data_IF_019526149300
#
_entry.id   IF_019526149300
#
_cell.length_a   1.000
_cell.length_b   1.000
_cell.length_c   1.000
_cell.angle_alpha   90.00
_cell.angle_beta   90.00
_cell.angle_gamma   90.00
#
_symmetry.space_group_name_H-M   'P 1'
#
loop_
_entity.id
_entity.type
_entity.pdbx_description
1 polymer ?
#
# COMPACT_ATOMS: atom_id res chain seq x y z
N UNK A 1 11.21 8.61 -10.89
CA UNK A 1 10.93 10.05 -11.90
C UNK A 1 9.71 9.70 -13.30
N UNK A 2 9.11 11.34 -12.75
CA UNK A 2 7.65 11.13 -13.73
C UNK A 2 7.88 12.13 -14.31
N UNK A 3 7.43 12.62 -15.28
CA UNK A 3 6.69 13.71 -16.29
C UNK A 3 4.99 13.20 -16.67
N UNK A 4 4.55 14.37 -17.31
CA UNK A 4 2.94 13.54 -17.65
C UNK A 4 2.35 12.79 -18.31
N UNK A 5 3.69 12.15 -18.87
CA UNK A 5 3.63 10.73 -19.62
C UNK A 5 4.49 9.86 -19.83
N UNK A 6 5.64 10.33 -19.01
CA UNK A 6 6.43 9.04 -18.72
C UNK A 6 7.02 8.81 -17.41
N UNK A 7 6.94 7.71 -16.70
CA UNK A 7 6.74 7.05 -15.95
C UNK A 7 8.65 6.00 -15.90
N UNK A 8 9.87 6.90 -14.63
CA UNK A 8 10.93 5.68 -14.87
C UNK A 8 11.11 4.87 -13.47
N UNK A 9 11.40 4.06 -13.37
CA UNK A 9 11.63 3.36 -12.01
C UNK A 9 13.33 3.50 -11.84
N UNK A 10 14.17 3.99 -11.02
CA UNK A 10 15.29 4.16 -10.84
C UNK A 10 16.03 3.82 -9.86
N UNK A 11 17.25 3.32 -9.58
CA UNK A 11 17.82 3.13 -7.89
C UNK A 11 17.71 1.28 -7.30
N UNK A 12 17.79 0.64 -8.43
CA UNK A 12 17.69 -1.21 -7.87
C UNK A 12 19.24 -1.03 -7.20
N UNK A 13 19.62 -0.53 -6.54
CA UNK A 13 20.63 -1.14 -6.03
C UNK A 13 20.59 -1.99 -5.01
N UNK A 14 19.08 -2.05 -4.39
CA UNK A 14 19.07 -3.24 -3.29
C UNK A 14 18.23 -4.29 -3.92
N UNK A 15 18.59 -4.57 -5.07
CA UNK A 15 18.25 -5.61 -5.77
C UNK A 15 18.63 -7.03 -5.60
N UNK A 16 18.05 -8.36 -5.04
CA UNK A 16 18.17 -9.00 -5.00
C UNK A 16 16.77 -10.25 -4.68
N UNK A 17 16.97 -11.36 -5.30
CA UNK A 17 15.68 -12.25 -5.06
C UNK A 17 15.24 -12.29 -3.51
N UNK A 18 13.52 -11.60 -3.30
CA UNK A 18 13.15 -11.66 -2.26
C UNK A 18 11.65 -11.58 -2.07
N UNK A 19 10.89 -11.34 -1.46
CA UNK A 19 9.46 -11.44 -1.77
C UNK A 19 8.65 -10.12 -2.68
N UNK A 20 8.14 -10.41 -3.22
CA UNK A 20 7.26 -9.54 -4.44
C UNK A 20 6.39 -8.05 -3.64
N UNK A 21 5.96 -8.79 -2.57
CA UNK A 21 5.14 -7.84 -1.69
C UNK A 21 5.67 -6.24 -1.21
N UNK A 22 7.68 -6.86 -1.25
CA UNK A 22 8.19 -5.69 -0.83
C UNK A 22 8.25 -4.71 -1.71
N UNK A 23 8.32 -4.58 -2.95
CA UNK A 23 8.68 -3.77 -3.37
C UNK A 23 7.17 -3.06 -4.01
N UNK A 24 6.08 -3.53 -4.22
CA UNK A 24 4.67 -3.22 -4.42
C UNK A 24 4.08 -2.49 -2.65
N UNK A 25 4.51 -2.95 -1.92
CA UNK A 25 4.49 -2.19 -0.60
C UNK A 25 5.13 -1.46 -0.12
N UNK A 26 6.43 -1.29 -0.71
CA UNK A 26 7.25 -0.04 -1.12
C UNK A 26 6.48 0.94 -1.68
N UNK A 27 6.23 0.71 -2.89
CA UNK A 27 5.16 1.77 -3.69
C UNK A 27 3.97 2.36 -2.80
N UNK A 28 3.07 1.27 -2.40
CA UNK A 28 1.89 1.58 -1.71
C UNK A 28 2.02 2.64 -0.70
N UNK A 29 3.27 2.12 0.33
CA UNK A 29 3.38 2.64 1.79
C UNK A 29 3.87 3.87 1.22
N UNK A 30 4.28 4.58 0.48
CA UNK A 30 4.88 5.33 -0.07
C UNK A 30 3.56 6.77 -0.34
N UNK A 31 2.92 6.34 -1.33
CA UNK A 31 1.50 7.13 -1.46
C UNK A 31 0.69 7.30 0.03
N UNK A 32 0.62 6.50 0.45
CA UNK A 32 0.16 6.44 1.55
C UNK A 32 0.36 7.64 2.63
N UNK A 33 2.16 7.48 2.88
CA UNK A 33 2.57 9.08 3.68
C UNK A 33 2.42 10.19 2.84
N UNK A 34 2.69 9.85 1.36
CA UNK A 34 2.23 11.55 0.62
C UNK A 34 0.78 11.88 1.05
N UNK A 35 -0.31 10.75 1.06
CA UNK A 35 -1.88 10.83 1.54
C UNK A 35 -2.33 11.47 2.44
N UNK A 36 -1.17 11.28 3.94
CA UNK A 36 -1.08 12.15 5.01
C UNK A 36 -0.55 13.18 4.97
N UNK A 37 0.78 13.16 4.53
CA UNK A 37 1.42 14.47 4.59
C UNK A 37 0.49 15.78 3.85
N UNK A 38 -0.43 15.53 3.26
CA UNK A 38 -1.06 16.46 1.89
C UNK A 38 -2.04 17.48 3.07
N UNK A 39 -2.26 17.04 4.85
CA UNK A 39 -3.07 17.79 5.67
C UNK A 39 -2.03 19.49 5.85
N UNK A 40 -0.40 18.98 6.18
CA UNK A 40 0.44 20.00 6.07
C UNK A 40 1.29 21.04 5.29
N UNK A 41 0.73 20.28 3.99
CA UNK A 41 0.86 21.10 2.70
C UNK A 41 -0.52 22.02 1.96
N UNK A 42 -1.45 21.88 3.04
CA UNK A 42 -2.65 22.65 2.68
C UNK A 42 -2.17 24.27 2.78
N UNK A 43 -2.79 25.25 1.76
CA UNK A 43 -2.75 26.31 2.06
C UNK A 43 -3.90 27.41 2.07
N UNK A 44 -4.09 28.45 2.27
CA UNK A 44 -5.11 29.55 1.77
C UNK A 44 -5.69 29.42 0.21
N UNK A 45 -4.89 29.15 -0.48
CA UNK A 45 -5.33 28.67 -2.10
C UNK A 45 -5.45 27.17 -2.38
N UNK A 46 -5.06 26.43 -1.49
CA UNK A 46 -5.34 24.80 -1.88
C UNK A 46 -5.14 24.01 -0.85
N UNK A 47 -6.21 23.64 -0.57
CA UNK A 47 -6.89 22.75 0.73
C UNK A 47 -6.36 20.97 0.59
N UNK A 48 -5.74 20.75 -1.01
CA UNK A 48 -5.68 19.35 -1.04
C UNK A 48 -6.59 18.55 -0.93
N UNK A 49 -7.56 18.65 -0.79
CA UNK A 49 -8.28 17.72 -0.87
C UNK A 49 -8.70 17.08 -1.77
N UNK A 50 -8.74 17.84 -3.27
CA UNK A 50 -9.08 17.00 -4.60
C UNK A 50 -7.43 16.22 -4.53
N UNK A 51 -6.75 16.35 -4.37
CA UNK A 51 -5.34 15.98 -4.44
C UNK A 51 -5.27 14.50 -3.88
N UNK A 52 -5.97 14.82 -2.16
CA UNK A 52 -5.71 13.89 -1.55
C UNK A 52 -6.13 12.32 -2.18
N UNK A 53 -7.88 12.80 -2.77
CA UNK A 53 -8.76 11.83 -3.54
C UNK A 53 -7.70 11.49 -4.97
N UNK A 54 -7.33 12.09 -5.54
CA UNK A 54 -6.39 11.63 -6.72
C UNK A 54 -5.06 10.78 -5.91
N UNK A 55 -4.60 10.65 -5.21
CA UNK A 55 -3.44 9.71 -4.43
C UNK A 55 -4.30 8.44 -4.10
N UNK A 56 -5.81 8.71 -3.28
CA UNK A 56 -6.28 7.57 -2.97
C UNK A 56 -6.33 6.83 -4.26
N UNK A 57 -7.28 7.18 -5.67
CA UNK A 57 -7.92 6.56 -6.56
C UNK A 57 -6.55 5.80 -7.35
N UNK A 58 -5.21 5.90 -7.29
CA UNK A 58 -3.94 5.99 -7.80
C UNK A 58 -3.44 5.08 -6.83
N UNK A 59 -3.89 4.83 -5.35
CA UNK A 59 -3.39 3.72 -4.65
C UNK A 59 -4.47 2.15 -5.48
N UNK A 60 -5.44 2.77 -5.46
CA UNK A 60 -6.55 1.94 -5.70
C UNK A 60 -6.35 1.02 -7.40
N UNK A 61 -6.19 2.29 -8.36
CA UNK A 61 -5.92 1.80 -9.43
C UNK A 61 -4.49 0.94 -9.51
N UNK A 62 -3.39 1.15 -8.87
CA UNK A 62 -2.32 0.70 -9.26
C UNK A 62 -2.28 -0.82 -8.66
N UNK A 63 -3.20 -1.19 -7.58
CA UNK A 63 -3.51 -2.43 -7.13
C UNK A 63 -4.33 -3.32 -7.69
N UNK A 64 -5.01 -2.73 -8.66
CA UNK A 64 -5.91 -3.23 -9.48
C UNK A 64 -5.55 -3.49 -10.96
N UNK A 65 -4.85 -2.88 -11.37
CA UNK A 65 -4.30 -2.88 -13.02
C UNK A 65 -2.77 -3.94 -12.54
N UNK A 66 -2.70 -3.62 -11.43
CA UNK A 66 -1.27 -4.97 -11.01
C UNK A 66 -1.74 -6.44 -11.12
N UNK A 67 -3.10 -6.24 -10.38
CA UNK A 67 -3.33 -7.20 -10.26
C UNK A 67 -4.04 -7.99 -11.90
N UNK A 68 -4.46 -7.31 -11.88
CA UNK A 68 -5.15 -7.95 -13.47
C UNK A 68 -4.28 -8.22 -14.61
N UNK A 69 -3.08 -7.05 -14.84
CA UNK A 69 -1.69 -7.45 -15.58
C UNK A 69 -0.89 -8.56 -15.24
N UNK A 70 -0.60 -8.91 -13.78
CA UNK A 70 -0.42 -9.79 -13.51
C UNK A 70 -0.71 -11.35 -13.53
N UNK A 71 -2.19 -11.48 -13.62
CA UNK A 71 -3.29 -12.76 -13.55
C UNK A 71 -3.06 -12.79 -15.45
N UNK A 72 -2.86 -11.50 -16.38
CA UNK A 72 -3.11 -12.03 -17.82
C UNK A 72 -2.04 -12.21 -18.05
N UNK A 73 -0.66 -12.11 -17.93
CA UNK A 73 0.23 -12.73 -17.78
C UNK A 73 0.79 -14.20 -17.62
N UNK A 74 -0.20 -14.16 -16.43
CA UNK A 74 -0.32 -15.84 -15.85
C UNK A 74 -0.45 -16.75 -16.68
N UNK A 75 -2.00 -16.53 -17.15
CA UNK A 75 -2.64 -17.01 -17.86
C UNK A 75 -1.77 -16.88 -19.66
N UNK A 76 -1.30 -16.02 -20.10
CA UNK A 76 -0.23 -16.24 -21.48
C UNK A 76 0.52 -16.92 -21.21
N UNK A 77 1.33 -17.31 -19.87
CA UNK A 77 2.53 -17.63 -19.78
C UNK A 77 2.14 -19.12 -19.28
N UNK A 78 1.18 -19.32 -19.28
CA UNK A 78 0.74 -20.83 -18.29
C UNK A 78 1.33 -22.51 -18.86
N UNK A 79 1.23 -22.43 -20.30
CA UNK A 79 2.24 -23.20 -21.25
C UNK A 79 4.04 -23.05 -21.07
N UNK A 80 4.00 -22.29 -20.34
CA UNK A 80 5.65 -21.74 -20.65
C UNK A 80 6.51 -22.74 -20.32
N UNK A 81 7.72 -22.78 -19.75
CA UNK A 81 8.60 -23.05 -19.32
C UNK A 81 8.83 -22.96 -17.46
N UNK A 82 7.96 -22.19 -17.18
CA UNK A 82 7.42 -22.07 -15.32
C UNK A 82 7.35 -23.64 -14.71
N UNK A 83 7.99 -23.51 -13.71
CA UNK A 83 7.33 -25.00 -12.73
C UNK A 83 6.48 -24.82 -11.57
N UNK A 84 6.28 -23.25 -11.10
CA UNK A 84 5.64 -23.17 -10.26
C UNK A 84 3.92 -23.62 -10.18
N UNK A 85 3.36 -23.39 -11.33
CA UNK A 85 2.43 -24.15 -11.38
C UNK A 85 2.25 -24.97 -12.59
N UNK A 86 2.68 -26.44 -12.65
CA UNK A 86 2.66 -27.15 -14.02
C UNK A 86 1.46 -27.49 -14.55
N UNK A 87 1.08 -27.46 -15.68
CA UNK A 87 -0.58 -27.78 -16.40
C UNK A 87 -0.63 -29.33 -16.00
N UNK A 88 0.44 -30.11 -15.76
CA UNK A 88 -0.07 -31.22 -15.34
C UNK A 88 -0.66 -31.77 -13.97
N UNK A 89 -0.60 -30.44 -13.04
CA UNK A 89 -1.29 -30.74 -12.21
C UNK A 89 -2.23 -29.81 -11.67
N UNK A 90 -2.32 -28.70 -12.22
CA UNK A 90 -3.18 -27.67 -12.25
C UNK A 90 -3.97 -27.35 -13.64
N UNK A 91 -4.71 -28.42 -14.09
CA UNK A 91 -5.31 -29.21 -15.04
C UNK A 91 -6.15 -28.49 -15.47
N UNK A 92 -7.50 -27.97 -14.98
CA UNK A 92 -8.59 -27.17 -15.17
C UNK A 92 -9.12 -26.03 -14.95
N UNK A 93 -9.81 -25.11 -15.46
CA UNK A 93 -9.87 -23.40 -15.27
C UNK A 93 -10.57 -22.94 -13.75
N UNK A 94 -11.47 -23.93 -13.31
CA UNK A 94 -11.71 -23.68 -11.66
C UNK A 94 -10.48 -23.77 -10.81
N UNK A 95 -9.21 -24.69 -10.74
CA UNK A 95 -8.35 -24.85 -10.05
C UNK A 95 -7.45 -24.13 -10.43
N UNK A 96 -7.24 -23.46 -11.79
CA UNK A 96 -6.09 -22.51 -12.10
C UNK A 96 -6.66 -21.12 -11.32
N UNK A 97 -8.15 -20.82 -11.62
CA UNK A 97 -8.56 -19.25 -11.17
C UNK A 97 -8.83 -19.42 -9.46
N UNK A 98 -8.81 -20.65 -9.08
CA UNK A 98 -8.73 -20.71 -7.04
C UNK A 98 -7.27 -20.24 -6.76
N UNK A 99 -6.24 -20.86 -7.27
CA UNK A 99 -5.10 -20.70 -6.93
C UNK A 99 -4.20 -19.59 -7.43
N UNK A 100 -4.79 -18.65 -8.59
CA UNK A 100 -4.77 -17.95 -8.74
C UNK A 100 -5.09 -16.40 -7.82
N UNK A 101 -6.37 -16.31 -7.17
CA UNK A 101 -7.50 -16.05 -6.40
C UNK A 101 -6.33 -16.16 -4.90
N UNK A 102 -5.84 -17.16 -5.05
CA UNK A 102 -5.34 -17.87 -3.90
C UNK A 102 -4.15 -16.38 -3.41
N UNK A 103 -3.47 -16.82 -4.23
CA UNK A 103 -2.00 -15.89 -4.41
C UNK A 103 -1.92 -14.89 -4.43
N UNK A 104 -2.81 -14.15 -5.20
CA UNK A 104 -3.08 -12.43 -5.38
C UNK A 104 -3.35 -12.16 -3.94
N UNK A 105 -4.45 -13.34 -3.30
CA UNK A 105 -4.28 -12.47 -2.25
C UNK A 105 -3.82 -12.42 -0.87
N UNK A 106 -2.45 -13.77 -0.85
CA UNK A 106 -1.00 -13.81 -0.33
C UNK A 106 -0.33 -12.47 -0.46
N UNK A 107 -0.30 -12.35 -1.94
CA UNK A 107 0.31 -11.30 -1.87
C UNK A 107 0.13 -9.81 -1.88
N UNK A 108 -1.51 -9.89 -1.72
CA UNK A 108 -2.30 -8.87 -1.41
C UNK A 108 -1.83 -8.57 0.10
N UNK A 109 -1.68 -9.30 0.82
CA UNK A 109 -1.50 -9.41 2.57
C UNK A 109 0.19 -9.05 2.92
N UNK A 110 0.82 -9.47 2.00
CA UNK A 110 2.48 -9.01 2.14
C UNK A 110 2.65 -7.86 1.41
N UNK A 111 1.75 -7.49 0.57
CA UNK A 111 2.04 -6.02 0.24
C UNK A 111 1.19 -5.25 1.07
N UNK A 112 1.04 -5.48 1.98
CA UNK A 112 0.09 -4.60 2.89
C UNK A 112 1.09 -4.49 4.19
N UNK A 113 1.53 -5.78 4.32
CA UNK A 113 2.78 -6.03 5.69
C UNK A 113 3.87 -4.97 5.07
N UNK A 114 4.40 -5.33 4.41
CA UNK A 114 5.54 -4.37 3.70
C UNK A 114 5.68 -2.87 3.65
N UNK A 115 4.52 -2.67 3.29
CA UNK A 115 3.85 -1.14 3.27
C UNK A 115 3.86 -0.32 4.57
N UNK A 116 3.18 -1.59 5.62
CA UNK A 116 2.84 -0.63 7.11
C UNK A 116 4.32 -1.19 7.89
N UNK A 117 5.46 -1.71 7.68
CA UNK A 117 6.87 -1.51 8.01
C UNK A 117 7.54 -0.55 7.57
N UNK A 118 7.45 0.01 6.17
CA UNK A 118 8.40 0.85 4.93
C UNK A 118 7.76 1.97 5.94
N UNK A 119 6.24 2.03 5.88
CA UNK A 119 5.51 3.66 7.17
C UNK A 119 6.31 4.06 8.01
N UNK A 120 5.85 2.48 8.82
CA UNK A 120 6.49 2.72 10.22
C UNK A 120 8.14 3.29 10.46
N UNK A 121 8.95 2.61 9.66
CA UNK A 121 10.35 3.15 9.74
C UNK A 121 10.77 4.33 8.90
N UNK A 122 10.25 5.14 8.48
CA UNK A 122 10.18 6.33 7.64
C UNK A 122 9.79 7.41 8.86
N UNK A 123 8.47 7.19 9.89
CA UNK A 123 8.25 8.03 10.74
C UNK A 123 8.94 8.26 11.71
N UNK A 124 9.56 6.93 12.45
CA UNK A 124 10.75 6.76 13.99
C UNK A 124 12.27 6.25 13.71
N UNK A 125 12.08 6.28 12.03
CA UNK A 125 13.38 5.46 12.24
C UNK A 125 14.47 6.71 11.45
N UNK A 126 15.51 6.05 10.75
CA UNK A 126 16.66 6.81 10.84
C UNK A 126 16.45 7.41 9.94
N UNK A 127 15.68 6.99 8.69
CA UNK A 127 16.03 7.79 6.90
C UNK A 127 14.37 8.15 7.46
N UNK A 128 14.13 9.35 7.26
CA UNK A 128 12.46 9.84 6.96
C UNK A 128 12.10 10.26 5.39
N UNK A 129 11.36 10.71 5.50
CA UNK A 129 10.46 11.24 3.85
C UNK A 129 10.60 12.32 3.65
N UNK A 130 10.51 13.17 2.90
CA UNK A 130 10.85 14.64 2.35
C UNK A 130 9.25 14.84 2.46
N UNK A 131 7.82 14.42 2.37
CA UNK A 131 6.73 14.55 2.44
C UNK A 131 6.59 14.80 3.77
N UNK A 132 6.79 14.57 4.65
CA UNK A 132 6.68 14.87 6.27
C UNK A 132 7.87 16.29 6.60
N UNK A 133 9.60 15.77 6.15
CA UNK A 133 10.30 16.78 6.62
C UNK A 133 10.11 18.75 5.83
N UNK A 134 9.48 18.47 5.29
CA UNK A 134 9.00 19.66 4.37
C UNK A 134 8.07 20.52 5.05
N UNK A 135 7.41 19.96 6.00
CA UNK A 135 6.27 20.76 6.82
C UNK A 135 7.12 21.42 8.11
N UNK A 136 7.14 22.34 7.78
CA UNK A 136 8.31 23.09 9.14
C UNK A 136 7.14 23.35 10.15
N UNK A 137 6.25 23.62 10.91
CA UNK A 137 5.37 23.36 11.74
C UNK A 137 5.60 22.20 12.43
N UNK A 138 6.12 21.99 13.45
CA UNK A 138 6.44 20.48 13.92
C UNK A 138 5.02 20.04 14.70
N UNK A 139 4.31 20.71 15.25
CA UNK A 139 2.99 20.02 15.82
C UNK A 139 2.05 19.76 14.64
N UNK A 140 2.27 20.54 13.12
CA UNK A 140 0.91 19.94 12.05
C UNK A 140 2.03 18.78 11.78
N UNK A 141 3.22 19.06 11.88
CA UNK A 141 4.04 17.83 10.78
C UNK A 141 3.64 16.11 11.96
N UNK A 142 3.29 16.63 13.15
CA UNK A 142 3.28 15.05 14.00
C UNK A 142 2.15 14.82 14.07
N UNK A 143 1.07 15.43 13.92
CA UNK A 143 -0.50 14.96 13.59
C UNK A 143 -0.43 14.27 12.32
N UNK A 144 0.17 14.73 11.31
CA UNK A 144 0.36 14.09 10.19
C UNK A 144 1.17 12.64 10.52
N UNK A 145 2.02 12.42 10.79
CA UNK A 145 2.88 11.52 10.78
C UNK A 145 2.28 10.66 12.14
N UNK A 146 1.60 10.84 13.32
CA UNK A 146 0.96 10.47 14.17
C UNK A 146 -0.05 9.36 13.48
N UNK A 147 -1.13 10.03 12.70
CA UNK A 147 -2.32 9.50 12.06
C UNK A 147 -1.71 8.16 10.65
N UNK A 148 -0.64 8.76 10.40
CA UNK A 148 0.31 7.64 8.93
C UNK A 148 1.08 6.73 9.88
N UNK A 149 1.03 6.68 11.14
CA UNK A 149 1.86 5.58 11.93
C UNK A 149 0.63 4.73 13.16
N UNK A 150 -0.43 5.45 12.93
CA UNK A 150 -1.59 4.39 13.57
C UNK A 150 -2.35 3.63 12.52
N UNK A 151 -2.24 4.04 11.10
CA UNK A 151 -2.33 3.19 9.99
C UNK A 151 -1.34 2.06 9.66
N UNK A 152 -0.36 2.55 9.84
CA UNK A 152 0.84 1.66 9.45
C UNK A 152 0.51 0.25 10.70
N UNK A 153 0.50 0.67 11.60
CA UNK A 153 0.33 0.28 13.07
C UNK A 153 -0.75 -0.81 12.75
N UNK A 154 -1.89 -0.72 12.40
CA UNK A 154 -3.02 -0.86 12.18
C UNK A 154 -2.93 -2.26 10.95
N UNK A 155 -2.66 -1.58 9.36
CA UNK A 155 -2.07 -2.42 8.33
C UNK A 155 -1.14 -3.91 8.85
N UNK A 156 -0.11 -3.41 9.79
CA UNK A 156 0.95 -4.53 9.99
C UNK A 156 0.05 -5.63 10.68
N UNK A 157 -0.80 -4.99 11.82
CA UNK A 157 -0.72 -6.39 12.74
C UNK A 157 -2.32 -6.99 12.18
N UNK A 158 -3.59 -6.35 11.31
CA UNK A 158 -4.70 -6.76 10.97
C UNK A 158 -4.45 -6.77 9.31
N UNK A 159 -4.23 -6.58 8.41
CA UNK A 159 -3.55 -6.72 7.10
C UNK A 159 -4.26 -8.43 6.48
N UNK A 160 -4.29 -9.26 7.26
CA UNK A 160 -5.35 -10.49 6.79
C UNK A 160 -7.03 -10.24 7.02
N UNK A 161 -7.15 -9.41 7.62
CA UNK A 161 -8.34 -8.81 7.53
C UNK A 161 -8.71 -7.91 6.26
N UNK A 162 -8.35 -7.56 5.79
CA UNK A 162 -8.25 -6.73 4.44
C UNK A 162 -8.42 -7.44 3.43
N UNK A 163 -9.35 -7.83 2.41
CA UNK A 163 -10.03 -8.63 1.20
C UNK A 163 -10.02 -7.73 0.03
N UNK A 164 -10.01 -6.40 0.05
CA UNK A 164 -9.50 -5.73 -1.09
C UNK A 164 -8.97 -3.99 -0.69
N UNK A 165 -8.08 -3.48 -1.77
CA UNK A 165 -7.60 -2.53 -1.47
C UNK A 165 -8.57 -1.10 -1.43
N UNK A 166 -9.57 -1.82 -1.41
CA UNK A 166 -11.19 -0.51 -1.54
C UNK A 166 -11.39 -0.34 -0.08
N UNK A 167 -10.91 -1.07 0.81
CA UNK A 167 -11.30 -1.20 1.84
C UNK A 167 -10.27 -0.46 3.05
N UNK A 168 -9.01 -0.05 2.29
CA UNK A 168 -7.85 0.51 2.93
C UNK A 168 -8.62 1.90 3.66
N UNK A 169 -8.76 2.80 2.05
CA UNK A 169 -9.13 3.94 2.60
C UNK A 169 -10.55 4.14 3.10
N UNK A 170 -11.87 3.34 3.21
CA UNK A 170 -12.75 3.14 4.29
C UNK A 170 -12.46 2.85 5.31
N UNK A 171 -11.39 2.22 5.70
CA UNK A 171 -11.01 2.14 6.99
C UNK A 171 -9.87 3.56 7.54
N UNK A 172 -9.87 4.15 6.80
CA UNK A 172 -8.91 5.54 6.32
C UNK A 172 -9.65 6.55 7.39
N UNK A 173 -11.17 6.11 6.53
CA UNK A 173 -12.39 7.66 7.46
C UNK A 173 -12.72 7.10 8.19
N UNK A 174 -12.98 6.17 8.59
CA UNK A 174 -13.80 5.19 9.64
C UNK A 174 -12.53 5.81 11.01
N UNK A 175 -11.94 5.26 11.05
CA UNK A 175 -10.54 5.14 12.32
C UNK A 175 -10.00 6.44 12.42
N UNK A 176 -10.12 7.75 11.34
CA UNK A 176 -9.58 9.04 11.58
C UNK A 176 -10.72 9.69 12.28
N UNK A 177 -11.59 9.99 11.65
CA UNK A 177 -13.30 10.58 12.70
C UNK A 177 -13.04 9.95 13.98
N UNK A 178 -12.16 9.00 14.60
CA UNK A 178 -12.29 9.12 16.00
C UNK A 178 -11.45 10.24 16.77
N UNK A 179 -12.14 11.21 16.68
CA UNK A 179 -11.60 12.28 17.78
C UNK A 179 -10.85 12.21 19.01
N UNK A 180 -9.83 11.38 19.45
CA UNK A 180 -9.08 12.04 20.44
C UNK A 180 -9.57 11.31 21.75
N UNK A 181 -10.44 10.31 21.90
CA UNK A 181 -10.34 9.59 23.71
C UNK A 181 -9.79 8.46 23.51
N UNK A 182 -8.72 8.30 24.32
CA UNK A 182 -8.08 7.48 24.53
C UNK A 182 -9.24 6.20 25.46
N UNK A 183 -9.83 5.43 24.99
CA UNK A 183 -10.38 4.19 25.42
C UNK A 183 -9.84 3.06 25.60
N UNK A 184 -9.06 2.87 26.59
CA UNK A 184 -8.92 0.89 26.95
C UNK A 184 -9.93 0.12 26.81
N UNK A 185 -9.64 -0.57 25.84
CA UNK A 185 -10.12 -1.47 26.33
C UNK A 185 -9.96 -2.74 25.39
N UNK A 186 -9.79 -4.06 25.57
CA UNK A 186 -9.86 -5.66 25.47
C UNK A 186 -10.87 -5.58 23.53
N UNK A 187 -10.35 -5.89 22.85
CA UNK A 187 -11.48 -6.84 22.09
C UNK A 187 -10.93 -7.64 21.45
N UNK A 188 -11.14 -9.35 21.82
CA UNK A 188 -11.03 -10.62 21.59
C UNK A 188 -11.34 -10.69 19.79
N UNK A 189 -10.80 -10.77 19.00
CA UNK A 189 -11.62 -11.44 17.65
C UNK A 189 -10.80 -12.93 17.54
#
# INVERSE_FOLDING_TARGET
MVTPDSTQVIDPEFAFYGPMGFDIGAFIGNLILAFFAQDGHAGQGNDRKSYKEWILKTIEDTWNLFHQKFTALWDEHKNGSGEAYPPAIYNNPELQKLIQEKYMMELFHDTLGFGAAKMIRRIVGVAHVEDFESIKEVNIRADCEQRALELGKTLLKRRREFVSITKVPVYLTLVLDWTGAVAKHDYVL
#
